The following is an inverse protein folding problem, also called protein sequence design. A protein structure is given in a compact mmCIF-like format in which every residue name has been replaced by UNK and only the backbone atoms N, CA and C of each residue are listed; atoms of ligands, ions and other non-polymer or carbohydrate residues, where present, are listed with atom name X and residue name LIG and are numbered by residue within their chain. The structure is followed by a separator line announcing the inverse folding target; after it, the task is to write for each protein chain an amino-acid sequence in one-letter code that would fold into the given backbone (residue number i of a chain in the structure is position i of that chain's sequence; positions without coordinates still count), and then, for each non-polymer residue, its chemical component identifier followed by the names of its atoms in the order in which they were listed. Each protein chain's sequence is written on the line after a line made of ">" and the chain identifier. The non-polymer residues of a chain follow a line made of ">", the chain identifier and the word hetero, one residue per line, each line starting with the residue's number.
data_IF_387317383711
#
_entry.id   IF_387317383711
#
_cell.length_a   1.000
_cell.length_b   1.000
_cell.length_c   1.000
_cell.angle_alpha   90.00
_cell.angle_beta   90.00
_cell.angle_gamma   90.00
#
_symmetry.space_group_name_H-M   'P 1'
#
loop_
_entity.id
_entity.type
_entity.pdbx_description
1 polymer ?
#
# COMPACT_ATOMS: atom_id res chain seq x y z
N UNK A 1 -19.11 -20.76 -26.89
CA UNK A 1 -18.55 -19.57 -27.16
C UNK A 1 -18.36 -18.71 -25.89
N UNK A 2 -19.83 -18.40 -25.17
CA UNK A 2 -20.01 -17.96 -24.13
C UNK A 2 -18.96 -18.59 -22.65
N UNK A 3 -18.82 -19.92 -22.89
CA UNK A 3 -17.91 -20.07 -21.30
C UNK A 3 -16.46 -19.66 -21.89
N UNK A 4 -16.05 -19.27 -22.56
CA UNK A 4 -14.43 -18.90 -23.04
C UNK A 4 -14.75 -17.76 -23.25
N UNK A 5 -15.64 -16.73 -23.12
CA UNK A 5 -15.96 -15.40 -23.02
C UNK A 5 -15.76 -15.47 -21.50
N UNK A 6 -16.86 -15.66 -20.81
CA UNK A 6 -16.72 -15.79 -19.20
C UNK A 6 -15.72 -15.75 -18.61
N UNK A 7 -14.62 -17.09 -19.10
CA UNK A 7 -13.12 -17.40 -18.28
C UNK A 7 -12.35 -16.03 -18.57
N UNK A 8 -12.51 -15.47 -20.13
CA UNK A 8 -11.54 -14.76 -19.89
C UNK A 8 -11.66 -13.44 -19.44
N UNK A 9 -13.29 -13.03 -19.15
CA UNK A 9 -13.64 -12.27 -18.39
C UNK A 9 -13.43 -12.21 -16.93
N UNK A 10 -13.19 -12.75 -16.34
CA UNK A 10 -12.75 -13.42 -14.88
C UNK A 10 -11.20 -13.23 -14.78
N UNK A 11 -10.63 -13.60 -15.49
CA UNK A 11 -9.29 -13.24 -15.62
C UNK A 11 -8.34 -12.29 -14.95
N UNK A 12 -8.90 -10.37 -14.50
CA UNK A 12 -8.60 -9.79 -13.87
C UNK A 12 -9.07 -9.67 -12.83
N UNK A 13 -10.07 -10.53 -12.26
CA UNK A 13 -10.71 -10.44 -10.96
C UNK A 13 -9.97 -11.86 -10.09
N UNK A 14 -9.88 -12.74 -11.14
CA UNK A 14 -8.60 -13.78 -10.39
C UNK A 14 -7.40 -13.24 -9.99
N UNK A 15 -6.41 -12.28 -11.44
CA UNK A 15 -5.69 -11.82 -10.75
C UNK A 15 -5.55 -10.89 -9.59
N UNK A 16 -6.53 -10.17 -9.54
CA UNK A 16 -6.58 -9.72 -8.24
C UNK A 16 -6.95 -10.13 -7.17
N UNK A 17 -7.51 -11.14 -6.63
CA UNK A 17 -7.80 -11.81 -5.65
C UNK A 17 -6.53 -12.84 -5.54
N UNK A 18 -5.51 -13.49 -6.13
CA UNK A 18 -4.62 -13.97 -6.21
C UNK A 18 -3.66 -12.82 -5.58
N UNK A 19 -3.86 -11.44 -6.13
CA UNK A 19 -2.77 -10.55 -5.08
C UNK A 19 -3.03 -9.99 -3.82
N UNK A 20 -4.54 -10.03 -3.99
CA UNK A 20 -5.51 -9.79 -2.07
C UNK A 20 -4.98 -10.94 -1.59
N UNK A 21 -4.92 -12.25 -2.05
CA UNK A 21 -4.05 -13.64 -1.11
C UNK A 21 -2.84 -13.85 -0.37
N UNK A 22 -1.73 -12.83 -1.33
CA UNK A 22 -0.71 -12.87 -1.23
C UNK A 22 -0.22 -11.92 -0.54
N UNK A 23 -0.74 -10.41 -0.71
CA UNK A 23 -1.00 -9.52 0.71
C UNK A 23 -0.89 -10.00 1.88
N UNK A 24 -2.52 -10.15 1.95
CA UNK A 24 -2.71 -11.23 2.98
C UNK A 24 -1.85 -12.10 3.82
N UNK A 25 -1.25 -12.86 3.61
CA UNK A 25 -0.44 -13.69 3.88
C UNK A 25 1.15 -12.83 4.25
N UNK A 26 1.33 -12.03 3.38
CA UNK A 26 2.17 -11.16 3.61
C UNK A 26 2.31 -10.34 4.66
N UNK A 27 1.32 -10.29 4.91
CA UNK A 27 0.54 -8.99 6.29
C UNK A 27 1.35 -10.28 7.44
N UNK A 28 0.67 -11.08 7.56
CA UNK A 28 0.65 -12.31 8.56
C UNK A 28 1.76 -12.48 9.01
N UNK A 29 2.54 -13.50 7.66
CA UNK A 29 3.71 -13.31 7.91
C UNK A 29 4.63 -12.26 8.08
N UNK A 30 4.70 -11.14 7.98
CA UNK A 30 5.49 -9.91 8.94
C UNK A 30 5.17 -9.67 9.74
N UNK A 31 3.79 -9.78 10.38
CA UNK A 31 3.25 -9.83 12.08
C UNK A 31 4.08 -11.02 12.90
N UNK A 32 4.12 -12.20 12.39
CA UNK A 32 4.63 -13.18 12.97
C UNK A 32 6.09 -12.86 12.88
N UNK A 33 6.75 -12.55 12.07
CA UNK A 33 8.31 -12.40 12.08
C UNK A 33 8.36 -11.37 13.03
N UNK A 34 7.80 -9.85 13.02
CA UNK A 34 7.86 -8.87 13.98
C UNK A 34 7.57 -9.62 15.66
N UNK A 35 6.53 -10.14 15.73
CA UNK A 35 6.37 -10.50 16.96
C UNK A 35 7.93 -11.68 17.22
N UNK A 36 8.72 -12.25 16.34
CA UNK A 36 9.42 -13.08 17.22
C UNK A 36 10.88 -12.53 17.56
N UNK A 37 10.83 -10.85 17.31
CA UNK A 37 11.92 -9.90 17.20
C UNK A 37 12.51 -9.40 16.16
N UNK A 38 12.06 -9.90 15.21
CA UNK A 38 12.90 -9.18 13.80
C UNK A 38 13.10 -7.68 13.86
N UNK A 39 14.18 -7.63 13.37
CA UNK A 39 14.61 -5.94 13.32
C UNK A 39 14.32 -5.45 11.79
N UNK A 40 13.47 -4.32 12.22
CA UNK A 40 12.37 -3.55 11.39
C UNK A 40 13.22 -3.15 9.36
N UNK A 41 14.41 -2.54 10.29
CA UNK A 41 15.04 -2.07 9.36
C UNK A 41 15.97 -2.82 8.31
N UNK A 42 16.25 -3.99 8.86
CA UNK A 42 17.26 -4.86 8.26
C UNK A 42 16.00 -5.97 7.40
N UNK A 43 14.96 -6.43 7.69
CA UNK A 43 14.15 -6.62 7.03
C UNK A 43 13.70 -5.92 6.04
N UNK A 44 13.56 -4.39 5.96
CA UNK A 44 13.12 -3.59 4.75
C UNK A 44 14.44 -3.66 3.69
N UNK A 45 15.53 -3.90 4.45
CA UNK A 45 17.02 -3.48 3.72
C UNK A 45 17.00 -4.74 2.91
N UNK A 46 16.37 -6.11 3.30
CA UNK A 46 17.10 -7.37 2.45
C UNK A 46 15.79 -7.75 1.65
N UNK A 47 14.09 -6.90 2.23
CA UNK A 47 13.31 -7.12 1.37
C UNK A 47 13.47 -6.50 -0.01
N UNK A 48 13.87 -5.05 0.03
CA UNK A 48 14.09 -4.20 -1.64
C UNK A 48 15.71 -4.63 -2.31
N UNK A 49 16.32 -5.43 -1.54
CA UNK A 49 17.43 -5.93 -2.00
C UNK A 49 17.17 -7.61 -2.65
N UNK A 50 16.00 -8.26 -2.44
CA UNK A 50 15.54 -9.15 -3.17
C UNK A 50 14.60 -8.77 -3.96
N UNK A 51 13.70 -7.63 -3.70
CA UNK A 51 12.98 -6.88 -4.83
C UNK A 51 13.51 -6.58 -6.32
N UNK A 52 14.86 -5.85 -5.77
CA UNK A 52 15.81 -5.14 -6.75
C UNK A 52 16.24 -6.24 -7.69
N UNK A 53 16.53 -7.08 -7.32
CA UNK A 53 17.12 -8.46 -7.97
C UNK A 53 16.32 -8.91 -8.70
N UNK A 54 14.47 -9.11 -8.15
CA UNK A 54 13.75 -10.02 -9.00
C UNK A 54 13.19 -8.74 -10.15
N UNK A 55 13.04 -7.45 -9.88
CA UNK A 55 12.79 -6.41 -10.64
C UNK A 55 13.91 -6.03 -11.90
N UNK A 56 15.36 -6.35 -12.01
CA UNK A 56 16.08 -5.57 -12.40
C UNK A 56 16.13 -6.46 -13.83
N UNK A 57 15.58 -7.94 -14.19
CA UNK A 57 15.37 -8.61 -15.29
C UNK A 57 14.60 -8.16 -15.79
N UNK A 58 13.35 -7.60 -15.51
CA UNK A 58 12.14 -6.90 -16.39
C UNK A 58 12.67 -5.48 -16.83
N UNK A 59 13.24 -4.24 -16.27
CA UNK A 59 14.60 -3.63 -16.67
C UNK A 59 15.26 -3.52 -17.61
N UNK A 60 15.98 -4.81 -17.56
CA UNK A 60 16.81 -4.81 -18.50
C UNK A 60 16.47 -5.11 -19.73
N UNK A 61 15.53 -6.24 -19.75
CA UNK A 61 14.74 -6.45 -20.65
C UNK A 61 13.81 -5.37 -21.42
N UNK A 62 12.77 -5.28 -20.79
CA UNK A 62 11.62 -4.31 -21.42
C UNK A 62 12.46 -2.90 -21.60
N UNK A 63 13.19 -2.48 -21.16
CA UNK A 63 13.78 -1.22 -21.22
C UNK A 63 15.09 -0.93 -21.95
N UNK A 64 15.92 -1.93 -22.44
CA UNK A 64 16.83 -1.75 -22.63
C UNK A 64 17.22 -0.93 -23.44
N UNK A 65 16.74 -0.64 -24.87
CA UNK A 65 16.82 0.35 -25.47
C UNK A 65 16.39 1.44 -25.64
N UNK A 66 15.67 1.98 -24.49
CA UNK A 66 15.23 3.29 -24.26
C UNK A 66 16.39 4.48 -23.88
N UNK A 67 16.30 5.50 -24.32
CA UNK A 67 17.41 6.39 -23.14
C UNK A 67 17.42 6.64 -22.17
N UNK A 68 18.33 6.86 -21.49
CA UNK A 68 18.73 6.75 -19.92
C UNK A 68 19.28 8.19 -19.40
N UNK A 69 18.74 9.22 -19.78
CA UNK A 69 18.61 10.48 -19.11
C UNK A 69 19.03 10.68 -17.37
N UNK A 70 19.72 10.27 -17.16
CA UNK A 70 19.66 10.45 -15.54
C UNK A 70 20.68 11.64 -14.79
N UNK A 71 19.99 12.52 -15.09
CA UNK A 71 19.85 14.31 -14.86
C UNK A 71 19.94 13.98 -13.15
N UNK A 72 20.83 14.85 -12.53
CA UNK A 72 20.39 15.77 -11.20
C UNK A 72 19.21 15.76 -10.92
N UNK A 73 18.22 16.28 -11.29
CA UNK A 73 16.85 16.21 -11.10
C UNK A 73 16.15 14.96 -10.85
N UNK A 74 16.38 13.43 -11.92
CA UNK A 74 16.30 12.19 -11.94
C UNK A 74 16.75 12.01 -10.36
N UNK A 75 18.08 12.11 -10.20
CA UNK A 75 18.24 11.37 -8.84
C UNK A 75 17.76 12.09 -7.22
N UNK A 76 17.23 13.32 -7.72
CA UNK A 76 16.75 13.89 -7.02
C UNK A 76 14.98 13.32 -6.68
N UNK A 77 14.45 13.17 -7.24
CA UNK A 77 13.02 12.85 -7.44
C UNK A 77 12.94 11.15 -7.02
N UNK A 78 14.13 10.25 -7.55
CA UNK A 78 14.28 8.96 -7.03
C UNK A 78 14.58 8.67 -5.76
N UNK A 79 14.91 9.75 -5.06
CA UNK A 79 16.01 9.81 -3.63
C UNK A 79 14.46 10.12 -2.08
N UNK A 80 13.28 11.19 -3.42
CA UNK A 80 12.22 11.38 -2.26
C UNK A 80 11.41 10.11 -2.86
N UNK A 81 11.30 9.26 -3.83
CA UNK A 81 10.41 8.64 -4.08
C UNK A 81 10.70 7.38 -3.10
N UNK A 82 12.26 7.19 -2.80
CA UNK A 82 12.69 5.80 -1.82
C UNK A 82 12.16 6.41 -0.58
N UNK A 83 12.87 7.26 0.09
CA UNK A 83 12.83 8.19 1.55
C UNK A 83 11.12 8.18 1.72
N UNK A 84 10.05 8.52 0.87
CA UNK A 84 8.78 8.83 1.55
C UNK A 84 7.81 7.08 1.23
N UNK A 85 8.51 6.56 0.20
CA UNK A 85 7.28 5.03 -0.18
C UNK A 85 8.02 4.00 -0.02
N UNK A 86 9.36 3.63 0.62
CA UNK A 86 9.74 2.69 1.54
C UNK A 86 10.74 3.22 2.74
N UNK A 87 11.60 3.79 2.89
CA UNK A 87 12.38 4.05 4.43
C UNK A 87 11.00 4.61 5.58
N UNK A 88 10.56 5.50 5.19
CA UNK A 88 9.21 5.77 6.00
C UNK A 88 8.25 5.23 5.79
N UNK A 89 7.26 5.38 4.98
CA UNK A 89 6.41 4.71 4.85
C UNK A 89 6.22 2.89 4.87
N UNK A 90 7.53 2.32 4.48
CA UNK A 90 6.90 0.58 5.06
C UNK A 90 7.53 0.95 5.87
N UNK A 91 8.83 1.54 6.76
CA UNK A 91 9.42 1.29 7.89
C UNK A 91 8.29 1.19 9.53
N UNK A 92 7.94 2.88 9.38
CA UNK A 92 6.90 3.25 9.91
C UNK A 92 5.54 2.45 10.04
N UNK A 93 5.10 1.52 8.95
CA UNK A 93 4.05 0.96 8.87
C UNK A 93 4.51 -0.90 9.90
N UNK A 94 6.23 -1.12 9.52
CA UNK A 94 6.38 -2.04 10.10
C UNK A 94 6.49 -1.81 11.72
N UNK A 95 7.11 -0.72 12.04
CA UNK A 95 6.46 -0.57 13.77
C UNK A 95 5.36 -0.20 14.44
N UNK A 96 4.54 -0.13 13.23
CA UNK A 96 3.25 0.02 13.47
C UNK A 96 2.81 -1.25 13.77
N UNK A 97 2.47 -2.05 12.97
CA UNK A 97 1.96 -3.57 13.04
C UNK A 97 3.35 -4.26 13.82
N UNK A 98 4.06 -4.17 14.40
CA UNK A 98 4.76 -4.26 15.69
C UNK A 98 4.33 -4.45 16.52
N UNK A 99 3.55 -2.70 16.83
CA UNK A 99 2.85 -2.62 18.04
C UNK A 99 1.15 -2.63 18.04
N UNK A 100 1.27 -2.63 16.86
CA UNK A 100 -0.55 -3.17 16.91
C UNK A 100 -0.78 -4.19 16.40
N UNK A 101 -2.21 -4.61 16.03
CA UNK A 101 -2.82 -5.99 15.01
C UNK A 101 -2.30 -5.49 13.49
N UNK A 102 -2.32 -6.25 12.52
CA UNK A 102 -2.28 -6.30 11.16
C UNK A 102 -3.63 -6.17 11.14
N UNK A 103 -4.65 -6.26 11.68
CA UNK A 103 -6.01 -5.86 11.40
C UNK A 103 -5.72 -4.37 11.07
N UNK A 104 -5.76 -4.01 12.46
CA UNK A 104 -5.80 -2.94 12.39
C UNK A 104 -5.07 -2.03 11.43
N UNK A 105 -3.99 -2.18 11.20
CA UNK A 105 -2.54 -1.88 10.21
C UNK A 105 -3.45 -1.69 9.06
N UNK A 106 -4.04 -2.75 8.58
CA UNK A 106 -4.80 -2.86 7.06
C UNK A 106 -5.81 -2.40 7.10
N UNK A 107 -6.60 -1.80 8.06
CA UNK A 107 -7.62 -0.85 7.89
C UNK A 107 -7.24 0.38 7.75
N UNK A 108 -5.91 1.05 8.31
CA UNK A 108 -5.48 2.49 8.64
C UNK A 108 -5.07 2.19 6.68
N UNK A 109 -4.44 1.20 6.22
CA UNK A 109 -4.14 1.52 5.08
C UNK A 109 -4.96 1.40 3.96
N UNK A 110 -6.58 1.17 4.10
CA UNK A 110 -7.68 1.72 3.75
C UNK A 110 -8.22 3.48 3.57
N UNK A 111 -7.07 3.77 4.41
CA UNK A 111 -7.43 5.62 4.38
C UNK A 111 -6.39 6.25 3.39
N UNK A 112 -5.68 5.81 3.05
CA UNK A 112 -4.53 5.94 2.07
C UNK A 112 -5.16 6.48 0.80
N UNK A 113 -6.02 6.25 0.29
CA UNK A 113 -6.61 7.12 -1.04
C UNK A 113 -7.37 8.25 -0.47
N UNK A 114 -7.49 8.43 0.38
CA UNK A 114 -8.74 9.09 1.42
C UNK A 114 -7.61 10.62 1.44
N UNK A 115 -6.87 10.24 2.70
CA UNK A 115 -5.49 11.04 3.14
C UNK A 115 -5.42 12.13 1.50
N UNK A 116 -4.83 10.37 0.71
CA UNK A 116 -4.00 11.18 -0.42
C UNK A 116 -5.00 12.09 -1.31
N UNK A 117 -6.66 12.05 -1.04
CA UNK A 117 -7.30 13.33 -1.93
C UNK A 117 -7.21 14.34 -0.99
N UNK A 118 -7.72 13.97 0.40
CA UNK A 118 -7.61 15.43 0.77
C UNK A 118 -5.74 16.15 1.07
N UNK A 119 -5.04 15.54 0.70
CA UNK A 119 -3.45 15.94 0.70
C UNK A 119 -3.34 16.86 -0.57
N UNK A 120 -3.51 15.83 -1.46
CA UNK A 120 -4.31 16.68 -3.18
C UNK A 120 -5.18 18.13 -3.04
N UNK A 121 -6.05 17.86 -2.51
CA UNK A 121 -6.81 18.94 -2.53
C UNK A 121 -6.25 20.12 -1.38
N UNK A 122 -5.68 19.70 -0.39
CA UNK A 122 -4.89 20.74 0.31
C UNK A 122 -3.96 22.08 -0.35
N UNK A 123 -3.25 21.16 -1.18
CA UNK A 123 -2.12 21.25 -1.91
C UNK A 123 -2.52 22.35 -3.07
N UNK A 124 -3.46 22.00 -3.76
CA UNK A 124 -4.48 22.58 -4.94
C UNK A 124 -3.76 21.57 -6.16
N UNK A 125 -3.32 20.37 -6.34
CA UNK A 125 -2.91 19.24 -7.19
C UNK A 125 -4.24 19.11 -7.94
N UNK A 126 -5.15 18.64 -6.82
CA UNK A 126 -6.35 18.48 -7.70
C UNK A 126 -7.74 19.57 -7.47
N UNK A 127 -8.35 19.56 -8.88
CA UNK A 127 -9.39 20.91 -8.78
C UNK A 127 -10.72 20.12 -8.26
N UNK A 128 -10.79 20.15 -7.37
CA UNK A 128 -12.19 19.82 -6.40
C UNK A 128 -13.51 20.69 -7.16
N UNK A 129 -13.94 20.06 -7.87
CA UNK A 129 -15.37 20.26 -8.85
C UNK A 129 -16.31 19.85 -8.07
N UNK A 130 -16.39 20.90 -6.41
CA UNK A 130 -17.12 20.58 -5.65
C UNK A 130 -19.14 20.58 -6.11
N UNK A 131 -19.17 21.55 -7.23
CA UNK A 131 -20.31 21.58 -7.81
C UNK A 131 -20.66 20.21 -8.48
N UNK A 132 -19.88 19.54 -8.84
CA UNK A 132 -20.52 17.69 -9.38
C UNK A 132 -20.92 16.72 -8.55
N UNK A 133 -22.03 15.95 -8.88
CA UNK A 133 -22.60 14.66 -8.28
C UNK A 133 -20.67 13.65 -7.69
N UNK A 134 -19.82 14.00 -8.62
CA UNK A 134 -18.71 13.04 -8.13
C UNK A 134 -17.95 13.48 -7.29
N UNK A 135 -17.65 14.75 -7.14
CA UNK A 135 -17.01 16.18 -6.24
C UNK A 135 -17.88 15.69 -4.81
N UNK A 136 -18.68 15.98 -4.85
CA UNK A 136 -19.84 15.73 -3.55
C UNK A 136 -19.79 14.17 -2.93
N UNK A 137 -19.36 13.19 -4.08
CA UNK A 137 -19.06 11.74 -3.72
C UNK A 137 -17.85 11.57 -3.37
N UNK A 138 -16.77 12.39 -3.61
CA UNK A 138 -15.45 11.92 -2.79
C UNK A 138 -15.49 12.66 -1.32
N UNK A 139 -15.94 13.82 -1.29
CA UNK A 139 -15.80 14.60 0.09
C UNK A 139 -16.84 14.15 1.17
N UNK A 140 -17.67 12.96 0.50
CA UNK A 140 -18.97 12.48 1.52
C UNK A 140 -17.67 10.86 1.80
N UNK A 141 -17.18 10.10 0.96
CA UNK A 141 -16.62 9.13 1.26
C UNK A 141 -15.49 9.45 2.02
N UNK A 142 -14.45 10.55 2.03
CA UNK A 142 -13.63 11.09 3.16
C UNK A 142 -14.09 11.02 4.13
N UNK A 143 -14.84 12.12 4.25
CA UNK A 143 -15.59 12.18 5.96
C UNK A 143 -15.98 10.70 6.65
N UNK A 144 -16.37 9.71 5.33
CA UNK A 144 -16.82 8.89 6.26
C UNK A 144 -15.36 7.74 6.62
N UNK A 145 -14.79 7.61 5.91
CA UNK A 145 -13.60 6.97 6.16
C UNK A 145 -12.65 7.54 7.07
N UNK A 146 -13.19 8.56 7.33
CA UNK A 146 -12.07 9.65 8.52
C UNK A 146 -13.43 9.40 9.69
N UNK A 147 -14.42 9.24 9.89
CA UNK A 147 -15.27 8.92 10.72
C UNK A 147 -15.12 7.47 11.47
N UNK A 148 -14.75 6.46 10.46
CA UNK A 148 -14.63 5.18 10.49
C UNK A 148 -13.20 4.81 11.16
N UNK A 149 -12.38 5.27 10.81
CA UNK A 149 -10.74 5.43 11.04
C UNK A 149 -10.49 6.26 12.87
N UNK A 150 -11.36 7.12 13.15
CA UNK A 150 -11.79 7.56 14.30
C UNK A 150 -12.44 6.69 15.16
N UNK A 151 -13.57 6.01 14.58
CA UNK A 151 -14.16 4.75 15.51
C UNK A 151 -13.48 3.98 15.88
N UNK A 152 -12.32 3.81 14.84
CA UNK A 152 -11.37 2.49 14.99
C UNK A 152 -10.41 3.12 15.86
N UNK A 153 -10.12 3.90 16.16
CA UNK A 153 -8.78 4.65 16.97
C UNK A 153 -8.91 5.06 18.20
N UNK A 154 -10.11 5.72 18.44
CA UNK A 154 -10.68 6.21 19.50
C UNK A 154 -11.53 5.40 20.15
N UNK A 155 -12.14 4.06 19.86
CA UNK A 155 -12.62 3.08 20.85
C UNK A 155 -11.50 2.11 21.20
N UNK A 156 -11.29 2.59 22.16
CA UNK A 156 -9.99 1.41 22.77
C UNK A 156 -10.89 0.30 23.28
N UNK A 157 -10.07 -0.83 22.91
CA UNK A 157 -10.62 -2.33 23.66
C UNK A 157 -10.47 -2.09 25.05
N UNK A 158 -11.69 -2.00 25.51
CA UNK A 158 -11.79 -2.98 26.65
C UNK A 158 -11.65 -4.26 26.42
N UNK A 159 -10.53 -4.91 26.65
CA UNK A 159 -9.92 -6.45 27.12
C UNK A 159 -11.45 -6.98 28.07
N UNK A 160 -12.51 -7.29 27.37
CA UNK A 160 -13.40 -8.16 28.49
C UNK A 160 -12.20 -9.37 28.87
N UNK A 161 -11.94 -9.41 30.28
CA UNK A 161 -10.91 -10.42 31.13
C UNK A 161 -12.38 -11.36 31.54
N UNK A 162 -13.38 -12.39 30.59
CA UNK A 162 -13.88 -13.15 31.51
C UNK A 162 -13.22 -14.55 31.81
N UNK A 163 -13.19 -14.92 32.82
CA UNK A 163 -12.26 -16.30 33.53
C UNK A 163 -11.70 -17.60 32.93
N UNK A 164 -11.35 -18.13 33.58
CA UNK A 164 -10.97 -19.22 33.50
C UNK A 164 -10.92 -20.54 31.92
N UNK A 165 -9.88 -20.57 31.71
CA UNK A 165 -9.05 -21.68 31.20
C UNK A 165 -8.13 -22.13 31.56
N UNK A 166 -7.39 -23.00 32.17
CA UNK A 166 -6.47 -23.12 33.52
C UNK A 166 -5.26 -24.42 31.96
N UNK A 167 -4.77 -23.96 31.05
CA UNK A 167 -3.43 -24.91 30.76
C UNK A 167 -2.70 -24.09 29.81
N UNK A 168 -1.14 -24.55 30.29
CA UNK A 168 -0.20 -23.94 30.37
C UNK A 168 0.57 -22.47 30.16
N UNK A 169 0.95 -22.21 31.09
CA UNK A 169 1.95 -21.36 31.61
C UNK A 169 3.40 -21.21 30.57
N UNK A 170 3.74 -20.83 29.49
CA UNK A 170 5.05 -20.83 29.09
C UNK A 170 5.07 -18.97 28.19
N UNK A 171 5.48 -18.11 29.43
CA UNK A 171 6.67 -17.05 29.50
C UNK A 171 6.48 -16.64 28.38
N UNK A 172 5.65 -15.95 27.63
CA UNK A 172 5.33 -15.01 26.60
C UNK A 172 5.46 -13.84 27.86
N UNK A 173 6.66 -12.71 27.83
CA UNK A 173 6.56 -11.45 28.05
C UNK A 173 5.50 -10.75 27.94
N UNK A 174 4.47 -10.35 29.33
CA UNK A 174 4.03 -9.70 29.06
C UNK A 174 4.47 -8.36 27.95
N UNK A 175 4.78 -8.16 26.64
CA UNK A 175 4.70 -6.95 26.23
C UNK A 175 3.95 -5.73 26.42
N UNK A 176 4.16 -4.44 26.95
CA UNK A 176 3.67 -3.50 27.06
C UNK A 176 3.52 -3.07 25.69
N UNK A 177 2.15 -3.43 24.79
CA UNK A 177 2.22 -2.95 23.50
C UNK A 177 1.76 -1.33 23.44
N UNK A 178 2.62 -0.56 23.31
CA UNK A 178 2.61 0.92 23.22
C UNK A 178 1.27 1.41 21.86
N UNK A 179 -0.11 0.89 22.10
CA UNK A 179 -0.95 1.26 21.04
C UNK A 179 -1.03 2.57 20.49
N UNK A 180 -0.67 3.15 21.30
CA UNK A 180 -0.67 4.63 20.86
C UNK A 180 0.45 5.15 20.10
N UNK A 181 1.75 4.49 20.23
CA UNK A 181 2.66 4.56 19.33
C UNK A 181 2.57 3.86 18.30
N UNK A 182 2.31 2.73 17.87
CA UNK A 182 2.20 1.82 17.07
C UNK A 182 0.94 3.02 16.24
N UNK A 183 0.02 3.48 16.76
CA UNK A 183 -1.04 4.13 15.85
C UNK A 183 -0.69 5.50 15.27
N UNK A 184 0.06 6.55 16.01
CA UNK A 184 1.22 7.61 15.47
C UNK A 184 1.89 7.08 14.03
N UNK A 185 2.53 6.09 14.58
CA UNK A 185 3.59 5.42 12.85
C UNK A 185 2.37 4.65 11.83
N UNK A 186 1.47 4.11 12.14
CA UNK A 186 1.05 3.81 11.41
C UNK A 186 0.10 5.68 10.55
N UNK A 187 -0.14 6.16 11.21
CA UNK A 187 -0.87 7.72 10.60
C UNK A 187 0.52 7.94 9.99
N UNK A 188 1.31 8.18 10.27
CA UNK A 188 2.82 8.65 9.85
C UNK A 188 2.94 8.11 8.35
N UNK A 189 2.75 6.99 8.20
CA UNK A 189 2.89 6.05 7.37
C UNK A 189 1.80 6.06 6.26
N UNK A 190 0.60 6.23 6.52
CA UNK A 190 -0.46 6.71 5.70
C UNK A 190 -0.01 7.92 4.92
N UNK A 191 0.50 9.02 6.00
CA UNK A 191 1.22 10.68 5.20
C UNK A 191 2.01 10.59 4.60
N UNK A 192 2.83 9.23 4.87
CA UNK A 192 4.42 9.33 3.84
C UNK A 192 3.47 8.74 2.01
N UNK A 193 2.82 7.92 2.68
CA UNK A 193 2.15 6.98 1.46
C UNK A 193 1.48 7.82 0.50
N UNK A 194 0.83 8.63 0.70
CA UNK A 194 0.13 9.74 0.24
C UNK A 194 1.15 10.90 -0.48
N UNK A 195 2.05 11.42 0.24
CA UNK A 195 3.11 11.96 0.00
C UNK A 195 4.06 11.24 -1.14
N UNK A 196 4.05 9.99 -1.27
CA UNK A 196 4.53 9.22 -2.15
C UNK A 196 4.00 9.35 -3.55
N UNK A 197 3.02 9.08 -3.35
CA UNK A 197 2.07 9.36 -4.73
C UNK A 197 2.38 10.63 -5.48
N UNK A 198 2.58 11.52 -4.80
CA UNK A 198 2.82 13.12 -5.42
C UNK A 198 4.12 12.68 -6.08
N UNK A 199 5.07 12.54 -5.25
CA UNK A 199 6.33 12.47 -5.58
C UNK A 199 6.40 10.94 -6.77
N UNK A 200 5.77 10.56 -6.88
CA UNK A 200 5.91 9.04 -7.95
C UNK A 200 5.23 9.91 -9.18
N UNK A 201 4.21 10.73 -9.40
CA UNK A 201 3.86 11.57 -10.48
C UNK A 201 4.93 11.95 -10.72
N UNK A 202 5.32 13.03 -10.35
CA UNK A 202 6.54 14.09 -10.69
C UNK A 202 7.65 13.15 -11.25
N UNK A 203 8.24 12.28 -10.46
CA UNK A 203 9.22 10.89 -10.75
C UNK A 203 9.04 10.75 -12.14
N UNK A 204 7.55 9.93 -12.50
CA UNK A 204 7.39 9.32 -13.98
C UNK A 204 7.16 10.52 -15.03
N UNK A 205 7.20 12.11 -14.64
CA UNK A 205 7.81 12.99 -16.02
C UNK A 205 8.35 13.10 -16.14
N UNK A 206 9.69 13.29 -15.37
CA UNK A 206 11.10 13.18 -15.69
C UNK A 206 11.82 11.90 -15.94
N UNK A 207 11.33 10.87 -15.78
CA UNK A 207 11.73 9.20 -15.72
C UNK A 207 10.67 8.90 -16.18
N UNK A 208 10.33 8.62 -17.73
CA UNK A 208 9.18 7.48 -17.65
C UNK A 208 8.97 5.84 -17.97
N UNK A 209 10.35 5.70 -17.34
CA UNK A 209 11.10 4.48 -17.17
C UNK A 209 10.63 3.61 -16.18
N UNK A 210 9.26 2.69 -16.28
CA UNK A 210 8.61 2.51 -14.86
C UNK A 210 9.33 1.17 -14.59
N UNK A 211 10.21 0.32 -14.86
CA UNK A 211 11.02 -0.77 -14.37
C UNK A 211 12.33 -0.47 -13.86
N UNK A 212 13.04 0.48 -14.85
CA UNK A 212 14.36 1.35 -14.19
C UNK A 212 13.99 1.97 -12.95
N UNK A 213 13.18 2.85 -12.84
CA UNK A 213 12.57 3.69 -11.77
C UNK A 213 12.41 3.37 -10.60
N UNK A 214 11.90 2.13 -10.55
CA UNK A 214 11.55 1.36 -9.55
C UNK A 214 13.09 0.23 -9.06
N UNK A 215 13.40 -0.21 -9.84
CA UNK A 215 15.09 -0.88 -9.87
C UNK A 215 15.39 0.37 -8.59
N UNK A 216 15.93 1.56 -9.17
CA UNK A 216 16.87 2.18 -8.53
C UNK A 216 15.99 2.70 -7.48
N UNK A 217 14.77 3.43 -7.65
CA UNK A 217 14.43 3.11 -6.22
C UNK A 217 14.90 2.32 -5.07
N UNK A 218 14.29 1.49 -5.56
CA UNK A 218 14.53 -0.41 -4.53
C UNK A 218 15.98 -0.29 -3.99
N UNK A 219 17.21 0.39 -4.77
CA UNK A 219 18.30 0.59 -4.99
C UNK A 219 18.60 1.79 -3.66
N UNK A 220 18.35 2.91 -4.16
CA UNK A 220 18.33 3.90 -3.09
C UNK A 220 17.37 3.75 -1.68
N UNK A 221 16.34 2.86 -1.51
CA UNK A 221 16.03 2.52 -0.51
C UNK A 221 15.95 1.67 0.50
N UNK A 222 17.01 0.78 -0.26
CA UNK A 222 17.83 -0.34 0.87
C UNK A 222 19.23 0.79 1.38
N UNK A 223 19.42 1.27 0.48
CA UNK A 223 21.17 1.99 0.99
C UNK A 223 20.40 3.17 2.33
N UNK A 224 19.25 4.03 1.61
CA UNK A 224 18.51 4.94 2.70
C UNK A 224 18.06 3.76 4.43
N UNK A 225 17.56 2.78 3.86
CA UNK A 225 17.07 1.91 5.25
C UNK A 225 18.20 1.46 5.77
N UNK A 226 19.71 1.20 4.90
CA UNK A 226 20.24 0.69 5.95
C UNK A 226 20.93 1.59 6.49
N UNK A 227 21.21 3.23 6.50
CA UNK A 227 21.77 4.20 7.18
C UNK A 227 20.69 4.21 8.41
N UNK A 228 19.34 4.44 7.97
CA UNK A 228 18.11 4.68 8.86
C UNK A 228 18.23 3.31 10.00
N UNK A 229 18.71 1.98 9.69
CA UNK A 229 18.90 0.91 10.63
C UNK A 229 19.66 0.86 11.33
N UNK A 230 21.33 1.17 11.18
CA UNK A 230 22.49 1.53 11.62
C UNK A 230 22.62 2.90 12.32
N UNK A 231 21.61 3.86 12.11
CA UNK A 231 20.95 5.18 13.72
C UNK A 231 20.18 4.72 14.83
N UNK A 232 19.81 3.07 14.43
CA UNK A 232 18.71 3.08 15.15
C UNK A 232 19.09 1.89 16.32
N UNK A 233 19.94 0.86 15.52
CA UNK A 233 20.32 -0.64 15.95
C UNK A 233 22.20 -0.99 15.05
N UNK A 234 23.05 -1.21 16.01
CA UNK A 234 24.19 -1.12 15.03
C UNK A 234 24.82 -2.30 15.50
N UNK A 235 24.08 -3.46 16.09
CA UNK A 235 24.41 -4.96 16.81
C UNK A 235 24.59 -5.80 15.49
N UNK A 236 25.45 -6.46 15.43
CA UNK A 236 25.46 -7.67 14.84
C UNK A 236 23.98 -8.00 14.59
N UNK A 237 24.15 -8.87 16.01
CA UNK A 237 23.06 -9.95 15.76
C UNK A 237 21.97 -9.14 15.72
N UNK A 238 21.58 -8.09 15.55
CA UNK A 238 19.98 -7.02 14.45
C UNK A 238 19.81 -7.44 13.05
N UNK A 239 21.26 -7.29 12.68
CA UNK A 239 21.25 -7.63 11.42
C UNK A 239 21.66 -9.34 10.37
N UNK A 240 21.74 -9.74 11.38
CA UNK A 240 22.00 -11.61 11.06
C UNK A 240 20.72 -12.03 11.23
N UNK A 241 20.61 -12.76 9.42
CA UNK A 241 19.77 -13.42 8.85
C UNK A 241 19.64 -14.84 9.61
N UNK A 242 18.99 -15.46 10.18
CA UNK A 242 18.90 -16.39 10.47
C UNK A 242 18.21 -17.39 9.74
N UNK A 243 18.53 -19.28 8.77
CA UNK A 243 17.57 -19.71 9.01
C UNK A 243 16.14 -19.81 9.36
N UNK A 244 15.49 -18.54 9.57
CA UNK A 244 14.07 -19.04 9.92
C UNK A 244 13.13 -18.46 9.20
N UNK A 245 11.79 -18.37 9.63
CA UNK A 245 10.84 -17.77 9.27
C UNK A 245 10.76 -16.32 8.87
N UNK A 246 11.43 -15.46 9.03
CA UNK A 246 11.93 -14.44 9.18
C UNK A 246 12.59 -14.68 7.89
N UNK A 247 13.77 -14.93 7.56
CA UNK A 247 14.11 -14.94 5.83
C UNK A 247 13.26 -15.70 5.18
N UNK A 248 12.38 -16.66 5.16
CA UNK A 248 11.71 -17.06 4.50
C UNK A 248 10.37 -16.18 3.99
N UNK A 249 9.82 -15.39 4.88
CA UNK A 249 9.57 -14.14 5.01
C UNK A 249 9.64 -13.11 3.95
N UNK A 250 11.03 -12.89 4.16
CA UNK A 250 11.73 -11.82 3.43
C UNK A 250 11.65 -12.29 1.97
N UNK A 251 12.48 -13.19 1.78
CA UNK A 251 11.45 -13.90 0.56
C UNK A 251 10.98 -14.23 -0.18
N UNK A 252 9.58 -14.59 0.60
CA UNK A 252 8.57 -14.40 -0.01
C UNK A 252 7.76 -12.94 -0.64
N UNK A 253 7.87 -12.29 0.83
CA UNK A 253 7.74 -11.01 -0.33
C UNK A 253 8.44 -10.08 -1.11
N UNK A 254 9.37 -10.02 -1.14
CA UNK A 254 10.79 -9.75 -2.19
C UNK A 254 10.44 -10.35 -3.58
N UNK A 255 10.71 -11.39 -3.36
CA UNK A 255 10.91 -12.29 -4.71
C UNK A 255 9.40 -12.71 -5.31
N UNK A 256 8.03 -12.95 -4.89
CA UNK A 256 6.94 -13.39 -4.48
C UNK A 256 5.77 -12.12 -5.04
N UNK A 257 5.63 -11.54 -3.84
CA UNK A 257 4.69 -10.34 -3.87
C UNK A 257 4.85 -9.20 -4.45
N UNK A 258 6.38 -8.42 -4.39
CA UNK A 258 6.68 -7.43 -5.41
C UNK A 258 6.38 -7.96 -6.75
N UNK A 259 7.02 -8.85 -7.47
CA UNK A 259 6.51 -9.21 -9.01
C UNK A 259 5.55 -9.61 -9.04
N UNK A 260 4.74 -9.81 -8.47
CA UNK A 260 3.22 -9.97 -8.59
C UNK A 260 2.68 -8.62 -8.07
N UNK A 261 2.69 -7.96 -7.53
CA UNK A 261 2.39 -6.33 -7.63
C UNK A 261 2.13 -6.19 -8.50
N UNK A 262 3.64 -5.97 -9.40
CA UNK A 262 4.23 -5.50 -10.72
C UNK A 262 3.25 -5.78 -11.45
N UNK A 263 3.52 -6.96 -12.04
CA UNK A 263 2.64 -7.94 -13.45
C UNK A 263 1.28 -7.56 -13.40
N UNK A 264 0.86 -8.14 -12.14
CA UNK A 264 -1.02 -8.09 -12.38
C UNK A 264 -1.62 -6.75 -11.71
N UNK A 265 -0.61 -6.05 -11.20
CA UNK A 265 -1.54 -4.37 -11.01
C UNK A 265 -1.11 -3.64 -12.59
N UNK A 266 0.07 -4.12 -13.75
CA UNK A 266 0.49 -3.28 -14.40
C UNK A 266 -0.69 -3.92 -15.86
N UNK A 267 -0.95 -5.35 -15.59
CA UNK A 267 -1.91 -5.99 -16.32
C UNK A 267 -3.55 -5.80 -16.33
N UNK A 268 -3.77 -5.39 -14.89
CA UNK A 268 -5.16 -5.22 -14.95
C UNK A 268 -5.71 -3.93 -14.84
N UNK A 269 -4.55 -2.95 -14.67
CA UNK A 269 -4.39 -1.57 -15.21
C UNK A 269 -4.86 -1.53 -16.67
N UNK A 270 -3.91 -2.13 -17.30
CA UNK A 270 -4.25 -1.77 -18.85
C UNK A 270 -5.30 -2.56 -19.41
N UNK A 271 -6.15 -3.52 -19.00
CA UNK A 271 -7.82 -3.80 -19.33
C UNK A 271 -8.41 -3.45 -18.52
N UNK A 272 -8.64 -3.09 -17.43
CA UNK A 272 -9.74 -2.58 -16.72
C UNK A 272 -9.81 -1.02 -16.24
N UNK A 273 -8.45 -0.47 -16.87
CA UNK A 273 -8.32 1.27 -15.81
C UNK A 273 -7.46 0.80 -14.61
N UNK A 274 -7.28 2.16 -14.22
CA UNK A 274 -5.97 2.17 -13.01
C UNK A 274 -7.21 2.11 -11.42
N UNK A 275 -8.09 2.40 -11.77
CA UNK A 275 -9.13 1.91 -10.42
C UNK A 275 -9.62 0.77 -9.81
N UNK A 276 -9.24 -0.65 -10.89
CA UNK A 276 -9.59 -1.44 -10.66
C UNK A 276 -9.16 -2.27 -10.00
N UNK A 277 -7.40 -2.21 -9.09
CA UNK A 277 -7.12 -3.14 -8.43
C UNK A 277 -7.85 -2.38 -7.06
N UNK A 278 -7.91 -0.96 -6.69
CA UNK A 278 -8.06 -0.22 -5.16
C UNK A 278 -9.28 -1.08 -4.82
N UNK A 279 -10.69 -1.15 -5.83
CA UNK A 279 -11.62 -2.16 -5.41
C UNK A 279 -11.30 -3.19 -4.60
N UNK A 280 -10.58 -3.68 -4.85
CA UNK A 280 -10.32 -5.15 -4.15
C UNK A 280 -9.28 -4.83 -2.90
N UNK A 281 -8.88 -4.01 -2.36
CA UNK A 281 -8.57 -3.54 -0.80
C UNK A 281 -9.07 -3.83 0.26
N UNK A 282 -10.29 -3.46 -0.03
CA UNK A 282 -11.32 -4.32 1.42
C UNK A 282 -11.19 -5.73 1.60
N UNK A 283 -10.82 -6.48 0.87
CA UNK A 283 -10.78 -7.98 0.83
C UNK A 283 -9.65 -8.27 1.15
N UNK A 284 -8.56 -7.65 1.29
CA UNK A 284 -7.79 -8.35 2.07
C UNK A 284 -7.78 -7.74 3.48
N UNK A 285 -8.49 -6.50 3.65
CA UNK A 285 -8.97 -6.14 5.28
C UNK A 285 -9.79 -7.47 5.74
N UNK A 286 -10.62 -8.38 5.25
CA UNK A 286 -11.38 -8.77 5.83
C UNK A 286 -10.57 -9.91 5.57
N UNK A 287 -9.88 -10.69 5.14
CA UNK A 287 -9.05 -12.05 5.22
C UNK A 287 -8.33 -11.43 6.20
N UNK A 288 -7.57 -10.13 6.55
CA UNK A 288 -6.47 -10.09 7.33
C UNK A 288 -7.17 -10.46 8.32
N UNK A 289 -8.02 -9.92 8.82
CA UNK A 289 -9.09 -9.99 10.06
C UNK A 289 -9.56 -11.36 10.44
N UNK A 290 -9.70 -12.44 9.44
CA UNK A 290 -10.57 -13.68 9.64
C UNK A 290 -8.92 -14.28 10.35
N UNK A 291 -8.27 -14.37 9.52
CA UNK A 291 -6.76 -15.31 9.11
C UNK A 291 -6.00 -14.72 10.40
N UNK A 292 -5.89 -13.95 10.42
CA UNK A 292 -5.38 -12.98 11.91
C UNK A 292 -5.75 -13.59 13.38
N UNK A 293 -7.00 -13.40 13.29
CA UNK A 293 -8.26 -14.58 14.27
C UNK A 293 -7.76 -15.87 14.51
N UNK A 294 -8.15 -16.73 13.36
CA UNK A 294 -7.60 -17.82 13.43
C UNK A 294 -6.01 -17.99 14.16
N UNK A 295 -5.29 -17.45 13.30
CA UNK A 295 -3.63 -18.01 13.51
C UNK A 295 -3.44 -17.45 15.00
N UNK A 296 -3.59 -15.97 15.20
CA UNK A 296 -2.71 -15.82 16.96
C UNK A 296 -3.88 -15.83 17.63
N UNK A 297 -5.26 -16.16 17.73
CA UNK A 297 -5.63 -16.76 18.58
C UNK A 297 -6.18 -15.68 19.93
N UNK A 298 -6.28 -14.29 19.17
CA UNK A 298 -6.84 -13.44 19.92
C UNK A 298 -8.24 -13.66 19.89
N UNK A 299 -9.09 -13.59 21.09
CA UNK A 299 -10.07 -14.17 21.24
C UNK A 299 -11.24 -14.10 20.57
N UNK A 300 -11.31 -14.79 18.84
CA UNK A 300 -12.82 -15.12 18.67
C UNK A 300 -13.52 -16.32 19.29
N UNK A 301 -13.94 -16.06 20.15
CA UNK A 301 -15.22 -17.09 21.16
C UNK A 301 -15.99 -17.13 20.05
N UNK A 302 -15.79 -18.43 19.37
CA UNK A 302 -16.67 -18.49 18.44
C UNK A 302 -17.99 -19.35 19.79
N UNK A 303 -17.87 -18.55 20.47
CA UNK A 303 -19.45 -19.08 21.47
C UNK A 303 -19.62 -17.21 22.06
N UNK A 304 -21.04 -17.08 21.74
CA UNK A 304 -21.89 -15.68 22.60
C UNK A 304 -21.13 -14.55 22.74
N UNK A 305 -20.93 -13.44 21.97
CA UNK A 305 -20.22 -12.05 22.47
C UNK A 305 -19.35 -11.86 21.39
N UNK A 306 -19.25 -12.05 20.05
CA UNK A 306 -18.60 -10.93 19.07
C UNK A 306 -17.64 -10.32 19.67
N UNK A 307 -16.58 -10.20 18.54
CA UNK A 307 -15.13 -9.01 18.67
C UNK A 307 -15.95 -7.94 18.67
N UNK A 308 -15.15 -7.14 19.50
CA UNK A 308 -15.36 -5.59 20.19
C UNK A 308 -16.26 -4.78 18.66
N UNK A 309 -17.64 -4.60 19.11
CA UNK A 309 -18.65 -4.41 17.84
C UNK A 309 -18.55 -3.42 17.46
N UNK A 310 -17.22 -2.27 17.95
CA UNK A 310 -17.31 -1.06 17.22
C UNK A 310 -15.80 -0.93 16.46
N UNK A 311 -14.70 -2.15 16.45
CA UNK A 311 -13.89 -2.24 15.99
C UNK A 311 -14.59 -2.79 14.77
N UNK A 312 -15.59 -3.65 13.91
CA UNK A 312 -16.35 -4.00 13.00
C UNK A 312 -17.44 -2.83 12.56
N UNK A 313 -17.62 -2.34 13.31
CA UNK A 313 -17.80 -1.41 12.73
C UNK A 313 -17.56 -0.45 12.16
N UNK A 314 -16.10 0.39 12.79
CA UNK A 314 -15.16 1.14 12.31
C UNK A 314 -14.48 0.64 10.78
N UNK A 315 -14.27 -0.96 10.58
CA UNK A 315 -13.84 -1.34 9.28
C UNK A 315 -15.04 -1.39 8.45
N UNK A 316 -16.27 -1.42 8.85
CA UNK A 316 -17.38 -1.79 8.24
C UNK A 316 -17.54 0.03 7.59
N UNK A 317 -17.63 0.87 8.35
CA UNK A 317 -17.44 2.16 7.72
C UNK A 317 -16.83 2.84 7.00
N UNK A 318 -15.34 2.08 7.31
CA UNK A 318 -13.91 2.70 6.31
C UNK A 318 -13.85 2.08 5.12
N UNK A 319 -14.57 0.75 5.34
CA UNK A 319 -15.12 -0.15 3.90
C UNK A 319 -15.95 0.95 3.16
N UNK A 320 -17.19 1.34 3.71
CA UNK A 320 -18.37 1.90 2.48
C UNK A 320 -17.49 3.61 2.48
N UNK A 321 -16.92 3.91 3.54
CA UNK A 321 -16.77 5.55 3.09
C UNK A 321 -15.17 5.38 1.48
N UNK A 322 -14.46 4.02 1.89
CA UNK A 322 -13.67 3.97 0.57
C UNK A 322 -14.41 3.51 -1.05
N UNK A 323 -15.41 3.09 -0.52
CA UNK A 323 -16.27 2.54 -1.84
C UNK A 323 -17.12 3.83 -2.69
N UNK A 324 -17.75 4.56 -1.50
CA UNK A 324 -17.95 5.84 -2.00
C UNK A 324 -17.56 6.85 -2.83
N UNK A 325 -16.09 6.69 -2.07
CA UNK A 325 -14.85 7.93 -2.91
C UNK A 325 -14.41 7.05 -4.03
N UNK A 326 -14.11 5.73 -4.26
CA UNK A 326 -14.37 5.32 -5.66
C UNK A 326 -14.75 5.33 -6.49
N UNK A 327 -16.53 5.49 -6.19
CA UNK A 327 -17.52 5.43 -7.05
C UNK A 327 -17.68 7.41 -7.66
N UNK A 328 -17.63 7.90 -6.53
CA UNK A 328 -17.22 9.31 -7.15
C UNK A 328 -15.71 9.77 -7.87
N UNK A 329 -15.08 8.94 -7.93
CA UNK A 329 -13.89 9.02 -8.80
C UNK A 329 -13.63 8.81 -10.08
N UNK A 330 -14.64 7.15 -9.94
CA UNK A 330 -15.36 6.29 -11.51
C UNK A 330 -16.36 7.79 -11.98
N UNK A 331 -16.87 8.73 -11.77
CA UNK A 331 -18.10 9.29 -12.45
C UNK A 331 -17.58 10.26 -13.26
N UNK A 332 -15.91 10.69 -12.81
CA UNK A 332 -15.00 12.15 -13.69
C UNK A 332 -14.73 11.35 -14.97
N UNK A 333 -14.59 12.35 -15.97
CA UNK A 333 -14.19 12.11 -17.12
C UNK A 333 -12.64 12.37 -17.12
N UNK A 334 -11.80 11.01 -17.40
CA UNK A 334 -10.91 10.60 -17.68
C UNK A 334 -9.82 12.04 -18.22
N UNK A 335 -9.59 12.96 -17.20
CA UNK A 335 -8.17 13.75 -18.08
C UNK A 335 -7.38 13.84 -18.59
N UNK A 336 -7.22 12.79 -19.42
CA UNK A 336 -5.84 12.48 -20.21
C UNK A 336 -4.79 13.39 -20.08
N UNK A 337 -3.44 13.66 -19.65
CA UNK A 337 -2.29 14.92 -19.47
C UNK A 337 -2.39 15.32 -21.13
N UNK A 338 -2.71 16.68 -21.16
CA UNK A 338 -2.41 16.89 -22.65
C UNK A 338 -0.99 16.93 -22.73
N UNK A 339 -0.44 16.35 -23.84
CA UNK A 339 0.53 16.64 -24.22
C UNK A 339 1.32 18.01 -23.94
N UNK A 340 2.25 18.10 -23.20
CA UNK A 340 3.22 19.34 -23.26
C UNK A 340 3.61 20.03 -24.30
N UNK A 341 3.31 21.66 -24.82
CA UNK A 341 3.10 21.84 -25.87
C UNK A 341 4.61 21.92 -26.77
N UNK A 342 4.25 21.61 -27.35
CA UNK A 342 5.46 21.66 -28.70
C UNK A 342 4.90 21.40 -30.27
N UNK A 343 3.48 21.89 -30.93
CA UNK A 343 3.59 22.12 -31.92
C UNK A 343 2.59 23.44 -32.27
N UNK A 344 3.06 24.52 -32.01
CA UNK A 344 2.56 25.86 -32.54
C UNK A 344 3.20 26.20 -33.95
N UNK A 345 2.97 26.30 -34.77
CA UNK A 345 3.38 26.60 -36.33
C UNK A 345 3.99 25.54 -36.97
N UNK A 346 2.74 25.08 -37.74
CA UNK A 346 3.04 25.42 -39.25
C UNK A 346 1.43 25.49 -40.01
N UNK A 347 1.96 26.49 -40.67
CA UNK A 347 0.60 26.87 -41.76
C UNK A 347 -1.16 26.77 -42.15
N UNK A 348 -0.87 28.09 -41.58
CA UNK A 348 -2.26 28.32 -41.94
C UNK A 348 -2.26 27.42 -43.75
N UNK A 349 -3.66 27.25 -44.67
CA UNK A 349 -3.69 27.43 -45.61
C UNK A 349 -5.30 27.67 -45.86
N UNK A 350 -5.24 28.91 -46.81
CA UNK A 350 -6.57 29.01 -46.66
C UNK A 350 -7.61 28.29 -47.19
N UNK A 351 -9.03 28.51 -46.66
CA UNK A 351 -10.60 28.32 -47.32
C UNK A 351 -10.65 28.29 -49.00
N UNK A 352 -11.41 27.36 -49.64
CA UNK A 352 -12.58 27.55 -50.17
C UNK A 352 -13.04 27.02 -51.94
N UNK A 353 -13.73 26.94 -51.83
CA UNK A 353 -14.74 26.42 -52.63
C UNK A 353 -14.56 24.95 -53.63
N UNK A 354 -16.04 24.05 -53.76
CA UNK A 354 -16.28 23.92 -54.74
C UNK A 354 -16.05 22.89 -55.77
N UNK A 355 -17.03 21.63 -56.30
CA UNK A 355 -17.87 20.81 -56.98
C UNK A 355 -16.87 19.31 -56.38
#
# INVERSE_FOLDING_TARGET
>A
MEMKNLFMASRPVLAMLLLQALGTAMQLLLKVALNKGAFVYAFVVYRHAIATVCVAPLAFFFERNKEKKLTFEVWFWLFMNAITGVTMAVGLFYYGVRDTTATFASNMINLVPVITFAFSTVFGIEKLLLKTKAGKMKIAGTVICLVGALITILYKGKSFHIGHVHMLENSIIKKRTHWARGTVMLLSSCLSLAIWYIVQVELLKVFPLKYWGTMLTFIIAAAQSTVMGLCLNRSKAAWQLEWNLQLATIIYSGAVVTPAIFLLVSWTVKKRGPTFPSVFNPLALIAVAFLEALIFGEEISLGSSSCNPCSLLGMSIVIAGLYSFLWGRRQEPVVLPRPSGAAREVSRVPESAGL
#
